data_IF_804868604188
#
_entry.id   IF_804868604188
#
_cell.length_a   1.000
_cell.length_b   1.000
_cell.length_c   1.000
_cell.angle_alpha   90.00
_cell.angle_beta   90.00
_cell.angle_gamma   90.00
#
_symmetry.space_group_name_H-M   'P 1'
#
loop_
_entity.id
_entity.type
_entity.pdbx_description
1 polymer ?
#
# COMPACT_ATOMS: atom_id res chain seq x y z
N UNK A 1 0.89 -39.99 9.55
CA UNK A 1 1.81 -39.65 8.60
C UNK A 1 2.27 -38.32 8.89
N UNK A 2 3.70 -37.72 8.68
CA UNK A 2 4.28 -36.34 8.94
C UNK A 2 4.72 -36.07 7.58
N UNK A 3 4.01 -34.87 7.22
CA UNK A 3 4.55 -34.08 6.03
C UNK A 3 5.59 -32.49 6.63
N UNK A 4 6.37 -32.44 6.32
CA UNK A 4 7.68 -31.14 6.47
C UNK A 4 7.40 -30.66 5.12
N UNK A 5 7.01 -29.40 5.32
CA UNK A 5 6.90 -28.63 4.28
C UNK A 5 8.13 -27.30 4.81
N UNK A 6 8.89 -27.32 3.24
CA UNK A 6 9.65 -26.23 3.63
C UNK A 6 9.71 -25.75 2.60
N UNK A 7 10.41 -24.05 2.16
CA UNK A 7 10.25 -23.36 1.33
C UNK A 7 12.24 -23.64 1.27
N UNK A 8 12.44 -23.27 -0.27
CA UNK A 8 13.82 -23.35 -0.92
C UNK A 8 14.53 -22.32 -0.41
N UNK A 9 15.66 -22.64 -0.51
CA UNK A 9 17.26 -21.40 -0.11
C UNK A 9 17.03 -20.44 -0.63
N UNK A 10 17.72 -19.22 -0.15
CA UNK A 10 17.62 -17.73 -0.79
C UNK A 10 18.56 -17.84 -2.51
N UNK A 11 17.68 -17.03 -3.30
CA UNK A 11 18.08 -16.66 -4.45
C UNK A 11 18.67 -15.11 -4.53
N UNK A 12 19.22 -15.03 -5.63
CA UNK A 12 19.28 -13.58 -5.69
C UNK A 12 18.50 -12.48 -6.42
N UNK A 13 17.47 -13.17 -7.01
CA UNK A 13 15.83 -12.49 -6.97
C UNK A 13 15.51 -12.55 -5.36
N UNK A 14 15.63 -13.18 -4.49
CA UNK A 14 15.26 -13.17 -3.23
C UNK A 14 15.78 -11.80 -2.76
N UNK A 15 16.86 -12.05 -2.74
CA UNK A 15 17.98 -10.88 -2.12
C UNK A 15 17.54 -8.95 -2.49
N UNK A 16 16.60 -9.15 -4.10
CA UNK A 16 16.74 -7.94 -4.59
C UNK A 16 14.76 -7.92 -5.15
N UNK A 17 14.72 -8.74 -3.55
CA UNK A 17 12.37 -8.36 -4.09
C UNK A 17 12.15 -8.47 -5.59
N UNK A 18 12.45 -9.35 -6.49
CA UNK A 18 11.99 -9.55 -7.35
C UNK A 18 11.49 -10.72 -7.77
N UNK A 19 9.78 -10.49 -8.56
CA UNK A 19 9.08 -11.86 -8.39
C UNK A 19 10.02 -12.90 -9.59
N UNK A 20 10.07 -14.09 -8.69
CA UNK A 20 10.72 -15.47 -9.01
C UNK A 20 9.83 -16.32 -10.15
N UNK A 21 8.54 -16.57 -9.86
CA UNK A 21 7.96 -17.49 -10.75
C UNK A 21 8.25 -18.48 -10.82
N UNK A 22 7.50 -18.78 -11.89
CA UNK A 22 8.12 -20.13 -12.81
C UNK A 22 9.33 -19.93 -12.78
N UNK A 23 10.33 -18.99 -13.58
CA UNK A 23 11.37 -18.55 -14.14
C UNK A 23 12.08 -19.61 -13.14
N UNK A 24 13.84 -20.06 -13.62
CA UNK A 24 14.15 -21.35 -13.15
C UNK A 24 15.58 -20.76 -12.46
N UNK A 25 15.85 -19.60 -11.42
CA UNK A 25 16.65 -18.97 -10.39
C UNK A 25 17.54 -19.86 -9.51
N UNK A 26 18.55 -19.88 -9.55
CA UNK A 26 19.70 -20.85 -8.62
C UNK A 26 19.95 -20.45 -7.40
N UNK A 27 20.08 -20.86 -6.57
CA UNK A 27 20.66 -20.72 -5.03
C UNK A 27 21.46 -19.98 -5.21
N UNK A 28 21.66 -18.74 -3.83
CA UNK A 28 22.93 -18.09 -3.60
C UNK A 28 23.85 -18.93 -2.77
N UNK A 29 24.53 -18.55 -2.23
CA UNK A 29 25.52 -18.83 -1.24
C UNK A 29 24.79 -18.81 0.34
N UNK A 30 24.50 -17.72 0.56
CA UNK A 30 23.11 -18.05 1.50
C UNK A 30 22.67 -18.65 2.02
N UNK A 31 21.23 -18.50 0.35
CA UNK A 31 20.62 -19.96 0.53
C UNK A 31 21.28 -21.32 0.66
N UNK A 32 22.13 -21.91 -0.05
CA UNK A 32 23.24 -23.10 0.25
C UNK A 32 23.77 -23.01 1.46
N UNK A 33 23.73 -22.29 2.24
CA UNK A 33 24.30 -22.41 4.00
C UNK A 33 23.13 -22.42 4.68
N UNK A 34 21.94 -21.95 4.20
CA UNK A 34 20.91 -22.08 5.40
C UNK A 34 20.17 -23.42 5.30
N UNK A 35 19.95 -23.90 4.01
CA UNK A 35 20.35 -25.28 3.53
C UNK A 35 20.54 -26.49 4.38
N UNK A 36 22.08 -26.38 4.49
CA UNK A 36 23.61 -26.96 5.07
C UNK A 36 22.79 -27.07 6.45
N UNK A 37 22.29 -25.90 7.31
CA UNK A 37 22.18 -25.54 8.26
C UNK A 37 20.75 -26.05 8.62
N UNK A 38 20.26 -26.14 8.09
CA UNK A 38 18.61 -27.16 8.12
C UNK A 38 18.64 -28.29 7.88
N UNK A 39 19.60 -28.79 7.11
CA UNK A 39 19.71 -30.24 6.69
C UNK A 39 20.87 -30.91 7.71
N UNK A 40 21.64 -30.10 8.67
CA UNK A 40 22.50 -30.76 9.81
C UNK A 40 21.24 -30.56 11.31
N UNK A 41 19.82 -29.36 11.06
CA UNK A 41 18.88 -30.25 12.02
C UNK A 41 18.40 -31.23 11.99
N UNK A 42 17.81 -31.31 10.66
CA UNK A 42 16.83 -32.71 10.54
C UNK A 42 17.47 -33.71 9.87
N UNK A 43 18.75 -33.85 10.30
CA UNK A 43 19.87 -34.81 10.13
C UNK A 43 19.58 -36.32 11.09
N UNK A 44 18.46 -36.20 11.84
CA UNK A 44 18.33 -37.44 12.68
C UNK A 44 17.22 -38.30 12.33
N UNK A 45 16.27 -37.05 11.27
CA UNK A 45 14.62 -37.65 10.96
C UNK A 45 15.01 -38.72 9.74
N UNK A 46 14.48 -39.38 9.39
CA UNK A 46 13.94 -40.48 8.80
C UNK A 46 12.67 -40.41 7.33
N UNK A 47 13.15 -39.51 6.25
CA UNK A 47 12.11 -39.63 5.27
C UNK A 47 11.97 -40.71 4.39
N UNK A 48 10.82 -41.08 4.27
CA UNK A 48 9.97 -42.48 3.69
C UNK A 48 10.26 -41.78 2.20
N UNK A 49 9.87 -40.55 2.02
CA UNK A 49 9.51 -39.44 0.36
C UNK A 49 10.34 -38.42 0.57
N UNK A 50 10.91 -37.83 -0.41
CA UNK A 50 11.18 -36.44 -0.92
C UNK A 50 10.48 -35.93 -1.81
N UNK A 51 9.56 -34.62 -1.80
CA UNK A 51 9.45 -34.23 -2.91
C UNK A 51 9.72 -32.81 -3.17
N UNK A 52 10.18 -32.09 -4.59
CA UNK A 52 10.40 -31.18 -4.81
C UNK A 52 9.85 -30.53 -5.96
N UNK A 53 9.31 -29.36 -6.06
CA UNK A 53 9.35 -28.55 -7.08
C UNK A 53 10.49 -28.80 -8.12
N UNK A 54 10.50 -29.06 -9.46
CA UNK A 54 11.52 -29.04 -10.45
C UNK A 54 12.43 -28.10 -10.55
N UNK A 55 12.18 -26.90 -10.03
CA UNK A 55 13.14 -25.79 -10.66
C UNK A 55 14.28 -25.88 -9.85
N UNK A 56 15.00 -25.15 -10.08
CA UNK A 56 17.07 -25.58 -9.86
C UNK A 56 16.66 -25.22 -8.40
N UNK A 57 16.53 -23.96 -7.72
CA UNK A 57 15.95 -23.69 -6.43
C UNK A 57 15.74 -24.79 -5.69
N UNK A 58 14.38 -25.17 -5.61
CA UNK A 58 13.98 -25.79 -4.67
C UNK A 58 14.43 -27.15 -4.91
N UNK A 59 15.34 -27.91 -5.88
CA UNK A 59 15.69 -28.78 -6.44
C UNK A 59 17.13 -29.21 -5.30
N UNK A 60 17.76 -28.24 -5.97
CA UNK A 60 19.03 -27.62 -4.97
C UNK A 60 18.72 -28.32 -3.55
N UNK A 61 17.86 -27.23 -2.79
CA UNK A 61 18.09 -27.49 -1.05
C UNK A 61 17.15 -28.45 -1.03
N UNK A 62 16.52 -29.33 -1.41
CA UNK A 62 16.11 -30.46 -1.14
C UNK A 62 17.65 -31.40 -1.14
N UNK A 63 18.15 -31.65 -2.31
CA UNK A 63 19.29 -32.50 -2.13
C UNK A 63 20.38 -31.79 -1.48
N UNK A 64 20.88 -30.73 -0.77
CA UNK A 64 21.21 -30.04 0.23
C UNK A 64 20.64 -31.10 1.84
N UNK A 65 19.65 -30.70 1.77
CA UNK A 65 18.89 -30.96 3.13
C UNK A 65 19.29 -32.61 3.45
N UNK A 66 18.99 -33.81 2.24
CA UNK A 66 19.47 -34.93 1.76
C UNK A 66 20.64 -35.23 2.26
N UNK A 67 21.76 -34.26 2.01
CA UNK A 67 23.20 -34.46 2.83
C UNK A 67 23.56 -35.59 1.42
N UNK A 68 25.00 -35.88 1.33
CA UNK A 68 25.64 -36.70 0.33
C UNK A 68 25.34 -38.73 0.69
N UNK A 69 24.31 -38.85 1.68
CA UNK A 69 24.52 -40.26 1.98
C UNK A 69 22.74 -40.57 2.47
N UNK A 70 21.69 -40.21 2.28
CA UNK A 70 20.70 -40.42 2.38
C UNK A 70 19.26 -41.39 1.71
N UNK A 71 19.49 -41.07 0.46
CA UNK A 71 18.67 -41.76 -0.13
C UNK A 71 19.26 -42.01 -2.02
N UNK A 72 19.35 -43.10 -2.05
CA UNK A 72 20.52 -43.24 -3.86
C UNK A 72 19.32 -42.75 -4.98
N UNK A 73 18.03 -42.54 -4.57
CA UNK A 73 17.58 -42.14 -5.85
C UNK A 73 17.18 -40.92 -5.83
N UNK A 74 17.62 -39.67 -4.53
CA UNK A 74 17.45 -38.67 -4.86
C UNK A 74 15.90 -37.78 -4.25
N UNK A 75 15.36 -36.59 -4.51
CA UNK A 75 14.38 -36.30 -4.13
C UNK A 75 13.83 -36.52 -6.10
N UNK A 76 12.14 -36.84 -5.64
CA UNK A 76 11.48 -36.54 -6.40
C UNK A 76 10.56 -35.43 -7.16
N UNK A 77 10.85 -35.47 -8.48
CA UNK A 77 10.48 -33.66 -9.13
C UNK A 77 9.01 -34.15 -9.08
N UNK A 78 8.45 -33.09 -8.64
CA UNK A 78 6.95 -32.85 -9.46
C UNK A 78 6.37 -32.09 -9.55
N UNK A 79 5.90 -31.44 -10.29
CA UNK A 79 5.35 -30.28 -11.31
C UNK A 79 4.13 -29.93 -10.67
N UNK A 80 3.32 -30.36 -9.76
CA UNK A 80 2.39 -29.58 -9.28
C UNK A 80 2.80 -28.33 -7.65
N UNK A 81 4.46 -29.19 -7.61
CA UNK A 81 5.11 -28.15 -6.69
C UNK A 81 5.77 -27.03 -7.07
N UNK A 82 5.26 -26.61 -8.69
CA UNK A 82 5.93 -25.40 -9.16
C UNK A 82 5.32 -24.07 -8.52
N UNK A 83 6.81 -23.10 -8.79
CA UNK A 83 5.95 -21.87 -8.09
C UNK A 83 4.96 -21.72 -8.85
N UNK A 84 3.82 -20.48 -8.40
CA UNK A 84 3.02 -19.78 -9.05
C UNK A 84 3.63 -18.86 -10.17
N UNK A 85 3.36 -19.13 -11.20
CA UNK A 85 3.63 -18.24 -12.54
C UNK A 85 3.51 -16.74 -12.22
N UNK A 86 4.05 -15.85 -12.59
CA UNK A 86 3.76 -14.14 -12.12
C UNK A 86 3.64 -13.86 -13.54
N UNK A 87 3.89 -14.48 -14.63
CA UNK A 87 3.84 -13.93 -16.44
C UNK A 87 4.95 -13.01 -16.49
N UNK A 88 4.16 -11.39 -16.89
CA UNK A 88 5.10 -10.54 -17.23
C UNK A 88 5.69 -9.89 -16.37
N UNK A 89 5.68 -9.67 -14.87
CA UNK A 89 6.38 -9.45 -13.44
C UNK A 89 7.35 -10.31 -13.92
N UNK A 90 7.53 -11.76 -13.90
CA UNK A 90 8.97 -12.39 -13.51
C UNK A 90 10.40 -11.39 -13.99
N UNK A 91 11.42 -11.24 -12.74
CA UNK A 91 12.32 -10.73 -12.82
C UNK A 91 11.95 -9.24 -12.86
N UNK A 92 10.98 -8.45 -12.34
CA UNK A 92 10.90 -7.17 -12.08
C UNK A 92 10.58 -7.15 -10.44
N UNK A 93 11.66 -5.78 -9.72
CA UNK A 93 11.09 -5.32 -8.75
C UNK A 93 10.01 -5.58 -8.10
N UNK A 94 9.97 -6.14 -7.00
CA UNK A 94 8.13 -5.95 -6.50
C UNK A 94 7.97 -4.13 -5.96
N UNK A 95 8.92 -3.03 -6.00
CA UNK A 95 8.55 -1.92 -5.51
C UNK A 95 8.25 -1.17 -7.43
N UNK A 96 8.94 -1.55 -8.21
CA UNK A 96 8.92 -0.90 -9.55
C UNK A 96 7.16 -1.81 -10.37
N UNK A 97 7.06 -2.36 -9.78
CA UNK A 97 5.46 -3.19 -10.19
C UNK A 97 4.63 -1.72 -10.33
N UNK A 98 4.32 -1.08 -11.55
CA UNK A 98 3.85 0.20 -11.79
C UNK A 98 2.27 -0.64 -12.28
N UNK A 99 1.05 -0.21 -11.09
CA UNK A 99 -0.11 -0.70 -11.57
C UNK A 99 -0.80 0.18 -12.09
N UNK A 100 -0.99 -0.27 -13.33
CA UNK A 100 -2.17 0.73 -14.18
C UNK A 100 -3.69 0.43 -13.74
N UNK A 101 -3.96 -0.49 -12.97
CA UNK A 101 -5.43 -1.28 -12.80
C UNK A 101 -5.40 -2.21 -11.03
N UNK A 102 -4.69 -1.95 -10.64
CA UNK A 102 -4.51 -2.16 -9.01
C UNK A 102 -4.24 -3.52 -8.55
N UNK A 103 -3.95 -4.86 -9.53
CA UNK A 103 -4.17 -5.90 -8.61
C UNK A 103 -2.58 -5.64 -7.32
N UNK A 104 -1.94 -5.12 -7.23
CA UNK A 104 -0.39 -4.93 -6.41
C UNK A 104 -1.39 -4.93 -4.67
N UNK A 105 -2.34 -3.91 -5.04
CA UNK A 105 -3.02 -3.36 -2.93
C UNK A 105 -3.55 -5.48 -2.89
N UNK A 106 -3.88 -5.72 -3.79
CA UNK A 106 -4.64 -7.23 -3.74
C UNK A 106 -3.96 -8.50 -3.28
N UNK A 107 -2.86 -8.17 -3.83
CA UNK A 107 -1.79 -9.49 -3.80
C UNK A 107 -2.08 -10.05 -2.11
N UNK A 108 -1.35 -9.12 -1.35
CA UNK A 108 -1.41 -9.85 0.01
C UNK A 108 -2.74 -9.68 0.74
N UNK A 109 -3.41 -8.36 0.63
CA UNK A 109 -4.62 -7.88 1.54
C UNK A 109 -5.87 -8.48 1.35
N UNK A 110 -6.36 -8.73 -0.38
CA UNK A 110 -7.33 -9.44 -0.59
C UNK A 110 -7.18 -10.06 -1.86
N UNK A 111 -6.57 -11.60 -1.08
CA UNK A 111 -5.98 -12.80 -2.26
C UNK A 111 -7.16 -12.99 -3.16
N UNK A 112 -8.69 -13.13 -2.93
CA UNK A 112 -9.47 -13.36 -3.75
C UNK A 112 -9.58 -12.78 -4.88
N UNK A 113 -9.32 -11.27 -4.74
CA UNK A 113 -9.69 -10.19 -5.75
C UNK A 113 -8.26 -9.99 -6.87
N UNK A 114 -7.23 -10.80 -6.18
CA UNK A 114 -5.84 -10.99 -6.93
C UNK A 114 -6.15 -11.30 -8.72
N UNK A 115 -5.80 -10.38 -9.80
CA UNK A 115 -5.76 -10.46 -11.07
C UNK A 115 -4.12 -10.44 -11.77
N UNK A 116 -3.83 -11.83 -12.02
CA UNK A 116 -2.34 -11.77 -12.81
C UNK A 116 -2.38 -11.17 -13.57
N UNK A 117 -1.44 -10.70 -13.54
CA UNK A 117 -0.93 -10.35 -15.36
C UNK A 117 -0.78 -11.13 -16.45
N UNK A 118 -0.30 -11.16 -17.71
CA UNK A 118 -0.89 -11.90 -18.83
C UNK A 118 0.58 -13.06 -18.54
N UNK A 119 0.32 -14.29 -18.63
CA UNK A 119 1.06 -14.99 -18.81
C UNK A 119 0.94 -16.08 -17.07
N UNK A 120 0.04 -14.97 -16.39
CA UNK A 120 0.32 -15.11 -14.76
C UNK A 120 -0.87 -16.70 -13.97
N UNK A 121 -0.45 -16.82 -13.19
CA UNK A 121 -1.56 -18.11 -12.48
C UNK A 121 -1.95 -17.28 -11.18
N UNK A 122 -3.41 -17.80 -11.18
CA UNK A 122 -3.96 -16.85 -10.07
C UNK A 122 -4.08 -18.00 -8.81
N UNK A 123 -3.92 -17.26 -7.90
CA UNK A 123 -3.96 -18.20 -6.51
C UNK A 123 -4.73 -19.56 -6.16
N UNK A 124 -6.15 -19.31 -7.06
CA UNK A 124 -6.96 -20.50 -7.07
C UNK A 124 -6.90 -21.58 -8.15
N UNK A 125 -5.87 -21.08 -8.74
CA UNK A 125 -5.36 -22.25 -9.78
C UNK A 125 -4.05 -22.86 -8.96
N UNK A 126 -3.82 -22.24 -8.09
CA UNK A 126 -2.38 -22.86 -7.13
C UNK A 126 -2.93 -23.59 -6.12
N UNK A 127 -4.33 -23.54 -5.64
CA UNK A 127 -4.96 -24.36 -4.80
C UNK A 127 -4.87 -25.31 -5.09
N UNK A 128 -5.81 -25.78 -6.48
CA UNK A 128 -6.54 -26.34 -7.06
C UNK A 128 -5.39 -27.52 -7.38
N UNK A 129 -4.03 -26.80 -7.96
CA UNK A 129 -3.12 -27.72 -8.01
C UNK A 129 -2.10 -28.48 -7.13
N UNK A 130 -2.11 -27.71 -5.93
CA UNK A 130 -1.90 -28.42 -4.72
C UNK A 130 -2.66 -29.46 -4.35
N UNK A 131 -3.81 -29.19 -3.72
CA UNK A 131 -5.21 -30.18 -3.66
C UNK A 131 -4.90 -31.14 -4.57
N UNK A 132 -4.71 -31.30 -5.95
CA UNK A 132 -4.45 -32.51 -6.72
C UNK A 132 -3.10 -33.45 -5.84
N UNK A 133 -1.89 -32.69 -5.74
CA UNK A 133 -0.86 -33.35 -5.11
C UNK A 133 -1.28 -33.42 -3.69
N UNK A 134 -1.98 -32.97 -3.07
CA UNK A 134 -2.41 -33.80 -2.06
C UNK A 134 -3.75 -35.65 -2.17
N UNK A 135 -4.36 -35.08 -3.20
CA UNK A 135 -5.22 -36.40 -3.63
C UNK A 135 -4.18 -37.49 -4.53
N UNK A 136 -3.53 -37.03 -5.04
CA UNK A 136 -2.63 -37.94 -5.95
C UNK A 136 -1.46 -38.37 -5.94
N UNK A 137 -1.08 -38.15 -4.51
CA UNK A 137 0.06 -38.45 -3.89
C UNK A 137 0.49 -38.79 -2.64
N UNK A 138 -0.25 -37.57 -1.45
CA UNK A 138 -0.31 -37.72 -0.37
C UNK A 138 -1.23 -39.02 0.05
N UNK A 139 -2.08 -38.85 0.25
CA UNK A 139 -3.49 -39.72 0.29
C UNK A 139 -2.79 -41.29 -0.17
N UNK A 140 -2.47 -41.74 -1.49
CA UNK A 140 -1.99 -42.93 -1.46
C UNK A 140 -1.20 -43.50 -0.85
N UNK A 141 0.09 -42.44 -0.40
CA UNK A 141 1.37 -42.77 0.36
C UNK A 141 0.62 -43.07 1.68
N UNK A 142 -0.34 -42.29 2.34
CA UNK A 142 -1.09 -42.75 3.47
C UNK A 142 -2.04 -44.12 3.94
N UNK A 143 -2.04 -44.20 2.50
CA UNK A 143 -2.84 -45.49 2.75
C UNK A 143 -2.21 -47.03 2.52
N UNK A 144 -1.22 -46.56 2.17
CA UNK A 144 0.01 -47.83 2.16
C UNK A 144 1.05 -47.87 3.49
N UNK A 145 1.08 -46.43 3.98
CA UNK A 145 2.01 -45.87 4.61
C UNK A 145 1.55 -45.31 5.60
N UNK A 146 0.86 -45.73 6.86
CA UNK A 146 0.23 -44.35 7.39
C UNK A 146 1.61 -43.57 8.60
N UNK A 147 2.30 -44.39 8.73
CA UNK A 147 3.58 -43.76 9.60
C UNK A 147 4.69 -42.84 8.87
N UNK A 148 4.67 -43.28 7.43
CA UNK A 148 5.21 -42.16 6.65
C UNK A 148 5.58 -40.82 7.13
N UNK A 149 6.85 -40.52 6.52
CA UNK A 149 7.84 -38.87 6.72
C UNK A 149 7.94 -38.50 5.43
N UNK A 150 7.38 -37.31 5.43
CA UNK A 150 7.39 -36.99 3.64
C UNK A 150 7.98 -35.89 4.08
N UNK A 151 8.98 -35.36 3.43
CA UNK A 151 9.52 -34.09 2.97
C UNK A 151 9.22 -33.21 1.92
N UNK A 152 8.35 -32.01 2.02
CA UNK A 152 8.43 -31.17 0.17
C UNK A 152 9.01 -29.48 0.55
N UNK A 153 9.80 -29.84 -0.40
CA UNK A 153 10.43 -28.59 -0.94
C UNK A 153 9.98 -27.47 -2.05
N UNK A 154 9.40 -26.48 -1.84
CA UNK A 154 8.77 -25.88 -3.04
C UNK A 154 8.98 -24.36 -2.81
N UNK A 155 8.29 -23.85 -2.49
CA UNK A 155 8.07 -21.82 -2.94
C UNK A 155 7.09 -21.44 -2.46
N UNK A 156 7.47 -19.82 -2.01
CA UNK A 156 6.39 -19.23 -1.46
C UNK A 156 5.02 -19.39 -1.08
N UNK A 157 4.55 -18.61 -2.80
CA UNK A 157 3.40 -18.67 -2.64
C UNK A 157 2.57 -20.57 -3.19
N UNK A 158 3.35 -20.90 -3.50
CA UNK A 158 2.56 -22.22 -3.69
C UNK A 158 2.44 -22.77 -2.53
N UNK A 159 3.47 -23.14 -1.87
CA UNK A 159 3.24 -23.58 -0.32
C UNK A 159 2.12 -22.83 0.36
N UNK A 160 1.63 -21.77 0.32
CA UNK A 160 0.47 -21.08 0.98
C UNK A 160 -0.82 -21.72 0.01
N UNK A 161 -0.45 -21.88 -1.15
CA UNK A 161 -1.42 -23.10 -1.41
C UNK A 161 -1.60 -24.33 -0.81
N UNK A 162 -0.49 -24.94 -0.87
CA UNK A 162 -0.48 -26.42 -0.47
C UNK A 162 -1.44 -26.18 1.38
N UNK A 163 -0.65 -25.29 1.80
CA UNK A 163 -1.34 -24.87 3.14
C UNK A 163 -2.91 -24.79 3.47
N UNK A 164 -3.02 -24.03 2.49
CA UNK A 164 -4.90 -24.26 1.90
C UNK A 164 -5.34 -25.47 2.27
N UNK A 165 -4.79 -25.78 0.95
CA UNK A 165 -5.53 -27.22 1.72
C UNK A 165 -5.71 -28.05 2.48
N UNK A 166 -4.31 -28.35 2.86
CA UNK A 166 -3.91 -28.61 4.68
C UNK A 166 -5.07 -28.43 5.37
N UNK A 167 -4.97 -26.95 6.10
CA UNK A 167 -5.97 -26.61 6.78
C UNK A 167 -7.38 -26.08 6.47
N UNK A 168 -7.90 -26.43 5.16
CA UNK A 168 -9.44 -25.86 4.98
C UNK A 168 -9.29 -24.40 4.55
N UNK A 169 -8.38 -23.84 4.10
CA UNK A 169 -8.49 -22.24 4.08
C UNK A 169 -9.06 -22.11 2.71
N UNK A 170 -9.45 -20.75 3.16
CA UNK A 170 -10.43 -20.09 0.97
C UNK A 170 -8.73 -19.21 1.20
N UNK A 171 -9.46 -19.28 -0.47
CA UNK A 171 -8.29 -18.02 -0.94
C UNK A 171 -8.71 -16.53 -0.38
N UNK A 172 -9.22 -16.23 0.54
CA UNK A 172 -9.54 -15.15 1.48
C UNK A 172 -8.61 -14.73 2.59
N UNK A 173 -8.17 -16.39 2.49
CA UNK A 173 -7.08 -16.46 3.99
C UNK A 173 -5.79 -17.31 3.21
N UNK A 174 -4.98 -17.37 1.88
CA UNK A 174 -4.73 -17.25 1.28
C UNK A 174 -2.69 -17.57 2.70
N UNK A 175 -2.45 -16.35 2.00
CA UNK A 175 -0.96 -16.22 2.84
C UNK A 175 -1.12 -16.89 4.75
N UNK A 176 -2.22 -17.03 5.31
CA UNK A 176 -2.18 -17.33 6.92
C UNK A 176 -1.52 -16.47 7.74
N UNK A 177 -0.38 -16.36 8.62
CA UNK A 177 0.25 -16.00 9.39
C UNK A 177 1.34 -15.15 8.19
N UNK A 178 1.17 -15.38 7.26
CA UNK A 178 2.34 -14.63 6.06
C UNK A 178 3.15 -15.92 4.98
N UNK A 179 4.27 -15.71 4.62
CA UNK A 179 5.27 -16.03 3.67
C UNK A 179 6.15 -16.52 4.44
N UNK A 180 6.01 -17.94 4.21
CA UNK A 180 7.50 -18.68 4.65
C UNK A 180 8.88 -17.96 3.98
N UNK A 181 9.41 -17.85 5.29
CA UNK A 181 11.38 -17.49 5.14
C UNK A 181 11.91 -18.33 4.36
N UNK A 182 12.75 -18.32 3.77
CA UNK A 182 13.84 -19.07 2.93
C UNK A 182 14.43 -20.48 4.42
N UNK A 183 14.38 -21.59 3.64
CA UNK A 183 14.64 -22.73 4.85
C UNK A 183 13.88 -22.43 6.10
N UNK A 184 12.93 -21.68 6.12
CA UNK A 184 11.60 -22.18 7.03
C UNK A 184 11.18 -23.33 6.85
N UNK A 185 11.06 -24.57 8.17
CA UNK A 185 10.02 -25.46 8.08
C UNK A 185 8.55 -25.35 8.82
N UNK A 186 7.81 -26.73 8.20
CA UNK A 186 6.61 -26.33 8.81
C UNK A 186 6.25 -27.49 9.06
N UNK A 187 5.68 -28.64 9.95
CA UNK A 187 5.15 -29.64 10.12
C UNK A 187 4.06 -30.07 10.49
N UNK A 188 3.41 -30.54 9.73
CA UNK A 188 2.03 -31.44 9.84
C UNK A 188 2.00 -32.94 10.33
N UNK A 189 0.98 -33.67 10.70
CA UNK A 189 0.19 -34.61 11.04
C UNK A 189 -0.95 -34.85 10.32
N UNK A 190 -1.25 -36.10 9.99
CA UNK A 190 -2.51 -36.62 8.98
C UNK A 190 -2.75 -37.55 10.45
N UNK A 191 -4.23 -37.93 10.82
CA UNK A 191 -4.61 -38.79 10.98
C UNK A 191 -5.59 -39.77 10.18
N UNK A 192 -5.09 -39.65 8.95
CA UNK A 192 -6.53 -39.74 8.11
C UNK A 192 -8.01 -39.17 7.70
N UNK A 193 -7.91 -38.07 8.46
CA UNK A 193 -9.50 -37.36 8.16
C UNK A 193 -8.32 -35.89 8.39
N UNK A 194 -7.87 -35.42 9.26
CA UNK A 194 -7.67 -33.69 9.22
C UNK A 194 -5.91 -34.11 9.39
N UNK A 195 -5.12 -33.09 8.75
CA UNK A 195 -4.38 -32.59 8.79
C UNK A 195 -4.00 -31.16 10.37
N UNK A 196 -3.24 -31.09 11.35
CA UNK A 196 -2.99 -30.76 12.15
C UNK A 196 -1.31 -30.15 12.36
N UNK A 197 -1.29 -29.00 12.42
CA UNK A 197 0.33 -28.35 12.91
C UNK A 197 0.72 -28.48 13.65
N UNK A 198 1.80 -29.11 13.77
CA UNK A 198 2.53 -30.17 14.69
C UNK A 198 3.68 -28.95 15.20
N UNK A 199 4.65 -28.37 14.02
CA UNK A 199 5.09 -27.46 14.53
C UNK A 199 5.53 -25.90 13.16
N UNK A 200 6.05 -25.20 13.59
CA UNK A 200 6.03 -24.16 12.75
C UNK A 200 7.18 -23.34 13.45
N UNK A 201 8.25 -23.11 12.59
CA UNK A 201 9.20 -21.84 12.79
C UNK A 201 8.66 -21.25 13.22
N UNK A 202 9.19 -19.75 13.86
CA UNK A 202 8.44 -18.24 14.19
C UNK A 202 7.86 -17.63 13.03
N UNK A 203 7.44 -17.23 12.64
CA UNK A 203 6.82 -16.24 11.96
C UNK A 203 7.75 -14.73 11.40
N UNK A 204 8.67 -15.08 10.14
CA UNK A 204 9.19 -14.27 10.08
C UNK A 204 8.55 -12.76 8.93
N UNK A 205 8.77 -11.91 9.94
CA UNK A 205 8.05 -10.36 8.81
C UNK A 205 8.32 -10.74 7.93
N UNK A 206 7.26 -10.77 6.53
CA UNK A 206 7.22 -10.96 5.22
C UNK A 206 7.83 -9.27 4.58
N UNK A 207 9.00 -9.39 4.23
CA UNK A 207 9.68 -8.58 3.87
C UNK A 207 9.17 -8.02 2.74
N UNK A 208 8.31 -8.42 1.72
CA UNK A 208 7.13 -7.46 0.23
C UNK A 208 5.97 -7.19 1.07
N UNK A 209 5.95 -7.05 2.55
CA UNK A 209 4.61 -6.24 3.43
C UNK A 209 5.04 -4.90 2.88
N UNK A 210 6.16 -4.48 3.13
CA UNK A 210 6.53 -3.03 3.03
C UNK A 210 6.23 -2.36 1.37
N UNK A 211 6.53 -3.70 0.52
CA UNK A 211 5.94 -2.48 -0.89
C UNK A 211 4.65 -2.95 -0.66
N UNK A 212 3.53 -3.99 -0.32
CA UNK A 212 2.44 -4.08 -0.60
C UNK A 212 1.79 -2.75 0.33
N UNK A 213 2.47 -2.14 1.15
CA UNK A 213 1.36 -0.82 1.40
C UNK A 213 1.53 0.45 0.64
N UNK A 214 2.64 0.20 -0.24
CA UNK A 214 2.86 1.13 -1.54
C UNK A 214 3.69 1.97 -0.03
N UNK A 215 5.12 1.93 -0.13
CA UNK A 215 5.88 2.60 -0.22
C UNK A 215 5.78 3.98 -0.58
N UNK A 216 4.70 5.24 0.07
CA UNK A 216 5.44 6.25 -0.47
C UNK A 216 6.25 7.04 -0.44
N UNK A 217 7.03 7.55 -1.20
CA UNK A 217 7.69 8.34 -1.01
C UNK A 217 7.69 8.90 -0.62
N UNK A 218 8.59 9.53 0.85
CA UNK A 218 8.89 10.05 1.64
C UNK A 218 8.49 11.53 1.63
N UNK A 219 7.66 12.15 1.82
CA UNK A 219 7.18 13.74 1.33
C UNK A 219 8.40 14.61 0.89
N UNK A 220 8.49 15.29 -0.01
CA UNK A 220 9.53 16.27 -0.28
C UNK A 220 9.53 17.20 0.65
N UNK A 221 10.83 18.00 1.41
CA UNK A 221 10.55 18.91 2.13
C UNK A 221 11.15 20.23 1.57
N UNK A 222 10.49 21.86 1.23
CA UNK A 222 10.90 22.29 0.89
C UNK A 222 10.02 24.14 1.97
N UNK A 223 11.54 24.41 1.62
CA UNK A 223 11.52 25.86 2.30
C UNK A 223 10.33 27.03 1.37
N UNK A 224 9.55 27.36 1.94
CA UNK A 224 9.09 28.41 1.01
C UNK A 224 9.45 29.76 0.78
N UNK A 225 11.04 29.43 1.56
CA UNK A 225 11.60 31.16 0.40
C UNK A 225 12.51 30.26 -0.41
N UNK A 226 12.16 28.98 -0.75
CA UNK A 226 13.19 28.53 -1.80
C UNK A 226 12.36 29.09 -2.94
N UNK A 227 12.86 29.74 -4.13
CA UNK A 227 12.13 30.64 -4.89
C UNK A 227 11.76 29.43 -6.51
N UNK A 228 11.70 28.10 -6.58
CA UNK A 228 11.11 27.14 -6.70
C UNK A 228 9.80 26.89 -5.98
N UNK A 229 9.98 27.08 -5.07
CA UNK A 229 8.75 26.36 -4.19
C UNK A 229 7.45 26.28 -4.59
N UNK A 230 6.38 27.54 -5.08
CA UNK A 230 5.77 28.10 -5.54
C UNK A 230 5.27 26.92 -6.99
N UNK A 231 6.02 26.88 -7.54
CA UNK A 231 6.00 26.20 -8.73
C UNK A 231 5.71 24.42 -9.21
N UNK A 232 6.75 24.50 -8.23
CA UNK A 232 7.03 22.95 -7.51
C UNK A 232 5.94 22.44 -6.80
N UNK A 233 5.81 23.27 -5.92
CA UNK A 233 4.21 22.90 -5.31
C UNK A 233 3.08 22.76 -5.89
N UNK A 234 2.65 23.88 -7.25
CA UNK A 234 1.70 23.49 -8.29
C UNK A 234 2.15 22.71 -9.27
N UNK A 235 2.97 22.29 -9.49
CA UNK A 235 3.36 20.59 -10.48
C UNK A 235 3.04 19.78 -9.47
N UNK A 236 3.41 19.49 -8.20
CA UNK A 236 2.74 18.30 -7.42
C UNK A 236 0.92 18.55 -7.42
N UNK A 237 0.49 19.33 -6.94
CA UNK A 237 -0.84 19.66 -7.15
C UNK A 237 -1.75 18.92 -8.51
N UNK A 238 -1.08 19.58 -9.59
CA UNK A 238 -1.38 19.21 -10.84
C UNK A 238 -1.59 17.97 -11.29
N UNK A 239 -0.02 17.06 -10.82
CA UNK A 239 0.06 15.38 -10.46
C UNK A 239 -1.27 14.76 -10.02
N UNK A 240 -2.10 15.12 -9.53
CA UNK A 240 -2.96 14.50 -8.14
C UNK A 240 -2.61 14.59 -6.59
N UNK A 241 -1.19 15.26 -6.59
CA UNK A 241 -0.75 15.03 -5.49
C UNK A 241 -1.19 15.74 -4.13
N UNK A 242 -1.33 15.18 -3.17
CA UNK A 242 -1.41 16.38 -1.62
C UNK A 242 -0.31 16.52 -0.72
N UNK A 243 -0.41 17.58 -0.76
CA UNK A 243 0.66 18.98 0.19
C UNK A 243 0.41 19.13 1.26
N UNK A 244 1.32 19.56 2.04
CA UNK A 244 1.19 20.41 3.13
C UNK A 244 1.28 21.65 2.69
N UNK A 245 0.67 22.81 3.02
CA UNK A 245 1.19 24.01 2.51
C UNK A 245 0.80 25.22 3.73
N UNK A 246 1.87 25.92 4.28
CA UNK A 246 1.37 27.02 5.42
C UNK A 246 0.33 28.11 4.37
N UNK A 247 -0.54 28.88 5.20
CA UNK A 247 -1.68 29.05 5.37
C UNK A 247 -1.72 30.86 6.00
N UNK A 248 -2.69 31.44 5.70
CA UNK A 248 -2.45 32.42 6.50
C UNK A 248 -2.83 32.66 7.95
N UNK A 249 -3.26 31.69 8.33
CA UNK A 249 -3.73 31.03 9.66
C UNK A 249 -2.90 29.70 10.17
N UNK A 250 -3.08 28.64 9.50
CA UNK A 250 -2.26 27.69 10.46
C UNK A 250 -2.08 26.39 8.93
N UNK A 251 -1.04 25.57 8.64
CA UNK A 251 -0.77 24.89 7.92
C UNK A 251 -2.40 24.06 7.42
N UNK A 252 -2.30 23.74 6.19
CA UNK A 252 -3.27 23.17 5.53
C UNK A 252 -3.06 22.24 4.67
N UNK A 253 -3.80 21.06 4.41
CA UNK A 253 -3.55 19.81 3.74
C UNK A 253 -4.83 20.75 2.21
N UNK A 254 -3.89 20.31 1.21
CA UNK A 254 -4.49 20.71 -0.03
C UNK A 254 -4.12 19.82 -1.03
N UNK A 255 -5.20 19.98 -1.71
CA UNK A 255 -5.00 19.13 -3.15
C UNK A 255 -5.80 19.82 -4.57
N UNK A 256 -5.61 19.41 -5.49
CA UNK A 256 -6.56 19.90 -7.00
C UNK A 256 -7.79 19.97 -6.66
N UNK A 257 -8.74 20.67 -6.84
CA UNK A 257 -10.02 20.47 -7.17
C UNK A 257 -10.52 19.83 -8.15
N UNK A 258 -11.36 18.49 -8.62
CA UNK A 258 -11.75 17.60 -9.60
C UNK A 258 -12.69 18.66 -10.79
N UNK A 259 -12.27 18.40 -11.74
CA UNK A 259 -12.79 19.62 -12.67
C UNK A 259 -11.80 20.36 -13.70
N UNK A 260 -10.13 20.15 -13.56
CA UNK A 260 -9.35 20.84 -13.31
C UNK A 260 -9.24 20.58 -15.18
N UNK A 261 -8.60 21.61 -15.73
CA UNK A 261 -8.67 21.60 -17.59
C UNK A 261 -8.11 20.76 -17.84
N UNK A 262 -7.46 19.55 -17.08
CA UNK A 262 -6.50 18.58 -17.36
C UNK A 262 -7.05 17.48 -16.68
N UNK A 263 -7.33 15.77 -16.72
CA UNK A 263 -7.50 15.10 -16.31
C UNK A 263 -6.70 14.67 -15.10
N UNK A 264 -6.78 14.91 -14.23
CA UNK A 264 -5.79 14.27 -12.80
C UNK A 264 -5.81 12.63 -12.70
N UNK A 265 -4.66 11.96 -13.00
CA UNK A 265 -4.38 10.55 -13.11
C UNK A 265 -4.56 10.16 -11.48
N UNK A 266 -5.18 8.90 -11.33
CA UNK A 266 -4.78 8.50 -9.92
C UNK A 266 -6.14 8.58 -8.93
N UNK A 267 -6.30 8.27 -7.98
CA UNK A 267 -7.28 8.75 -6.74
C UNK A 267 -7.49 10.36 -6.75
N UNK A 268 -8.82 10.52 -6.26
CA UNK A 268 -9.34 12.30 -6.04
C UNK A 268 -8.77 12.94 -4.83
N UNK A 269 -8.04 13.99 -4.85
CA UNK A 269 -7.30 14.78 -4.06
C UNK A 269 -8.01 14.22 -2.66
N UNK A 270 -9.56 15.00 -3.12
CA UNK A 270 -10.33 14.95 -1.69
C UNK A 270 -10.63 13.61 -0.83
N UNK A 271 -10.52 12.32 -1.50
CA UNK A 271 -10.60 11.05 -0.70
C UNK A 271 -9.30 10.87 0.04
N UNK A 272 -8.16 11.52 -0.96
CA UNK A 272 -6.89 11.44 -0.07
C UNK A 272 -6.85 11.99 1.21
N UNK A 273 -7.05 13.07 0.98
CA UNK A 273 -6.90 13.96 2.13
C UNK A 273 -8.02 13.33 3.41
N UNK A 274 -9.20 13.34 2.94
CA UNK A 274 -10.22 12.47 4.10
C UNK A 274 -9.18 11.10 4.64
N UNK A 275 -9.00 10.43 4.06
CA UNK A 275 -8.34 9.37 4.59
C UNK A 275 -7.30 9.48 5.24
N UNK A 276 -6.43 10.17 4.80
CA UNK A 276 -4.95 10.78 5.68
C UNK A 276 -5.65 11.44 6.99
N UNK A 277 -6.70 12.09 7.15
CA UNK A 277 -7.34 12.70 7.97
C UNK A 277 -8.09 11.58 9.46
N UNK A 278 -8.25 10.23 8.93
CA UNK A 278 -9.19 9.46 9.40
C UNK A 278 -10.20 9.91 9.36
N UNK A 279 -10.87 10.50 8.12
CA UNK A 279 -12.45 11.47 8.70
C UNK A 279 -13.34 10.08 8.22
N UNK A 280 -14.21 10.93 9.43
CA UNK A 280 -15.76 9.99 8.91
C UNK A 280 -16.57 10.85 8.49
N UNK A 281 -16.55 12.19 8.39
CA UNK A 281 -17.90 13.11 8.08
C UNK A 281 -17.40 13.62 6.88
N UNK A 282 -18.43 13.71 5.87
CA UNK A 282 -18.82 14.28 4.89
C UNK A 282 -19.02 16.09 4.91
N UNK A 283 -18.46 16.64 6.07
CA UNK A 283 -18.48 18.02 5.53
C UNK A 283 -17.17 18.57 4.41
N UNK A 284 -17.95 19.26 3.58
CA UNK A 284 -16.89 19.81 2.69
C UNK A 284 -15.98 20.43 2.92
N UNK A 285 -14.70 20.84 2.66
CA UNK A 285 -13.37 21.44 2.10
C UNK A 285 -13.53 22.73 1.42
N UNK A 286 -13.06 23.54 2.06
CA UNK A 286 -12.96 25.02 1.60
C UNK A 286 -12.05 25.25 0.45
N UNK A 287 -12.56 26.00 -0.49
CA UNK A 287 -11.81 26.10 -2.11
C UNK A 287 -11.01 26.95 -2.11
N UNK A 288 -9.68 27.67 -2.42
CA UNK A 288 -8.60 28.54 -2.59
C UNK A 288 -8.76 28.68 -3.45
N UNK A 289 -9.07 30.38 -4.02
CA UNK A 289 -8.75 30.90 -5.17
C UNK A 289 -7.60 31.91 -5.43
N UNK A 290 -6.92 31.82 -6.47
CA UNK A 290 -5.61 33.02 -6.61
C UNK A 290 -6.41 34.29 -6.13
N UNK A 291 -7.35 35.01 -6.95
CA UNK A 291 -8.06 36.41 -6.76
C UNK A 291 -9.40 36.40 -7.07
N UNK A 292 -10.15 37.16 -5.96
CA UNK A 292 -10.90 37.82 -5.90
C UNK A 292 -12.31 37.39 -7.03
N UNK A 293 -11.77 38.29 -7.95
CA UNK A 293 -12.35 38.23 -9.43
C UNK A 293 -12.66 36.51 -9.81
N UNK A 294 -11.89 35.49 -9.39
CA UNK A 294 -12.40 34.41 -9.80
C UNK A 294 -13.04 33.77 -9.41
N UNK A 295 -14.25 34.21 -8.28
CA UNK A 295 -15.31 33.66 -7.52
C UNK A 295 -16.71 34.03 -8.50
N UNK A 296 -16.37 35.12 -9.56
CA UNK A 296 -17.56 34.72 -10.31
C UNK A 296 -17.60 33.77 -11.49
N UNK A 297 -16.85 32.66 -11.40
CA UNK A 297 -16.14 31.48 -12.24
C UNK A 297 -17.30 29.94 -11.74
N UNK A 298 -17.39 30.43 -10.15
CA UNK A 298 -17.94 29.43 -9.76
C UNK A 298 -19.11 29.52 -9.13
N UNK A 299 -20.11 31.03 -8.75
CA UNK A 299 -21.18 31.45 -8.38
C UNK A 299 -22.10 32.09 -9.00
N UNK A 300 -23.28 32.27 -9.16
CA UNK A 300 -23.92 33.75 -9.65
C UNK A 300 -24.82 33.84 -8.31
N UNK A 301 -23.89 34.13 -7.11
CA UNK A 301 -24.50 34.40 -5.85
C UNK A 301 -23.55 36.16 -6.22
N UNK A 302 -24.39 37.37 -5.56
CA UNK A 302 -24.13 38.76 -5.69
C UNK A 302 -23.30 39.05 -4.38
N UNK A 303 -22.09 38.74 -4.48
CA UNK A 303 -21.02 39.07 -3.20
C UNK A 303 -20.95 40.64 -2.94
N UNK A 304 -21.45 41.07 -1.56
CA UNK A 304 -21.26 42.19 -1.12
C UNK A 304 -19.94 42.57 -1.13
N UNK A 305 -19.78 44.03 -1.52
CA UNK A 305 -18.62 44.67 -2.10
C UNK A 305 -17.84 44.84 -0.57
N UNK A 306 -18.43 44.95 0.08
CA UNK A 306 -17.73 44.92 2.18
C UNK A 306 -17.00 43.73 2.31
N UNK A 307 -17.57 42.39 1.76
CA UNK A 307 -17.09 41.18 2.12
C UNK A 307 -16.02 40.93 0.92
N UNK A 308 -16.29 41.29 -0.25
CA UNK A 308 -15.20 41.27 -1.35
C UNK A 308 -13.87 42.22 -0.67
N UNK A 309 -13.67 43.01 -0.48
CA UNK A 309 -12.72 44.22 0.07
C UNK A 309 -12.21 44.23 1.21
N UNK A 310 -12.76 42.64 1.80
CA UNK A 310 -11.75 41.67 3.05
C UNK A 310 -10.87 40.67 2.45
N UNK A 311 -11.22 40.54 1.17
CA UNK A 311 -10.30 39.67 -0.31
C UNK A 311 -8.88 40.69 -0.21
N UNK A 312 -7.96 40.27 -0.46
CA UNK A 312 -7.14 38.79 -0.14
C UNK A 312 -7.03 38.77 1.35
N UNK A 313 -7.72 37.73 2.24
CA UNK A 313 -7.13 37.42 3.37
C UNK A 313 -7.95 36.42 4.15
N UNK A 314 -7.97 36.41 5.72
CA UNK A 314 -8.70 35.60 6.67
C UNK A 314 -10.14 35.24 6.77
N UNK A 315 -10.97 35.75 5.62
CA UNK A 315 -12.42 35.28 5.53
C UNK A 315 -12.72 34.51 4.58
N UNK A 316 -13.35 33.53 5.09
CA UNK A 316 -14.31 32.28 4.01
C UNK A 316 -15.96 32.45 3.81
N UNK A 317 -16.01 32.84 2.46
CA UNK A 317 -17.37 32.57 1.94
C UNK A 317 -18.56 31.45 1.56
N UNK A 318 -19.24 31.52 1.99
CA UNK A 318 -19.99 30.39 1.50
C UNK A 318 -21.18 30.75 0.48
N UNK A 319 -21.32 30.08 -0.79
CA UNK A 319 -22.05 30.86 -1.75
C UNK A 319 -22.67 30.09 -2.32
N UNK A 320 -23.85 29.54 -2.63
CA UNK A 320 -24.52 28.72 -4.24
C UNK A 320 -23.26 28.59 -5.42
N UNK A 321 -23.10 27.48 -5.41
CA UNK A 321 -22.38 27.16 -6.32
C UNK A 321 -23.03 27.01 -8.04
N UNK A 322 -22.29 27.42 -8.89
CA UNK A 322 -23.39 26.89 -10.16
C UNK A 322 -23.39 25.48 -10.76
N UNK A 323 -23.06 24.40 -9.87
CA UNK A 323 -23.35 23.15 -9.71
C UNK A 323 -24.46 22.60 -8.77
N UNK A 324 -25.44 23.27 -8.35
CA UNK A 324 -26.81 23.32 -7.66
C UNK A 324 -26.16 23.02 -6.09
N UNK A 325 -25.00 23.25 -5.73
CA UNK A 325 -24.35 22.56 -3.89
C UNK A 325 -24.11 24.18 -3.51
N UNK A 326 -23.51 24.06 -2.42
CA UNK A 326 -22.60 24.92 -1.95
C UNK A 326 -21.27 25.49 -1.52
N UNK A 327 -20.72 26.34 -1.97
CA UNK A 327 -19.17 25.60 -1.83
C UNK A 327 -18.79 26.94 -0.64
N UNK A 328 -17.44 27.30 -0.15
CA UNK A 328 -16.94 27.79 0.78
C UNK A 328 -15.75 28.13 0.19
N UNK A 329 -15.37 29.57 -0.42
CA UNK A 329 -14.37 30.04 -0.75
C UNK A 329 -13.20 30.66 -0.33
N UNK A 330 -12.28 31.05 -0.31
CA UNK A 330 -11.56 31.87 0.09
C UNK A 330 -10.45 32.39 -0.95
N UNK A 331 -10.15 33.65 -0.93
CA UNK A 331 -9.06 34.48 -1.47
C UNK A 331 -7.98 34.57 -0.52
N UNK A 332 -6.79 33.78 0.03
CA UNK A 332 -5.86 33.51 1.09
C UNK A 332 -4.96 35.40 0.65
N UNK A 333 -4.71 35.81 1.57
CA UNK A 333 -3.75 36.78 1.83
C UNK A 333 -2.18 36.64 1.56
N UNK A 334 -1.42 35.32 1.65
CA UNK A 334 -0.50 35.01 1.10
C UNK A 334 -0.08 35.20 -0.29
N UNK A 335 0.78 35.70 -0.56
CA UNK A 335 1.51 35.97 -2.24
C UNK A 335 1.76 34.80 -2.64
N UNK A 336 2.51 34.01 -2.00
CA UNK A 336 3.13 32.85 -2.47
C UNK A 336 1.92 31.82 -2.45
N UNK A 337 0.67 31.82 -1.72
CA UNK A 337 0.29 30.55 -1.98
C UNK A 337 -1.15 31.23 -3.11
N UNK A 338 -1.33 32.52 -3.33
CA UNK A 338 -2.40 32.97 -4.17
C UNK A 338 -1.51 32.54 -5.92
N UNK A 339 0.02 32.77 -5.67
CA UNK A 339 0.98 32.08 -6.78
C UNK A 339 0.77 30.70 -7.24
N UNK A 340 0.80 30.17 -6.33
CA UNK A 340 0.69 28.57 -6.15
C UNK A 340 -1.07 28.21 -6.82
N UNK A 341 -2.15 28.62 -6.39
CA UNK A 341 -2.94 28.54 -7.03
C UNK A 341 -3.24 28.84 -8.34
N UNK A 342 -2.66 30.04 -8.64
CA UNK A 342 -2.49 30.47 -9.91
C UNK A 342 -1.30 29.73 -11.40
N UNK A 343 -1.16 29.06 -10.55
CA UNK A 343 0.00 28.12 -11.48
C UNK A 343 -0.93 27.01 -11.62
N UNK A 344 -1.52 26.45 -11.20
CA UNK A 344 -2.44 25.27 -10.96
C UNK A 344 -3.80 25.32 -11.95
N UNK A 345 -4.06 26.72 -12.33
CA UNK A 345 -4.73 27.41 -12.92
C UNK A 345 -6.62 27.35 -12.20
N UNK A 346 -6.73 26.73 -11.37
CA UNK A 346 -7.80 26.33 -10.81
C UNK A 346 -7.92 26.27 -9.19
N UNK A 347 -8.95 26.14 -8.71
CA UNK A 347 -8.95 26.12 -7.11
C UNK A 347 -8.68 24.58 -6.66
N UNK A 348 -7.69 24.96 -5.20
CA UNK A 348 -7.49 24.27 -4.37
C UNK A 348 -7.98 23.95 -3.13
N UNK A 349 -8.28 22.58 -2.54
CA UNK A 349 -8.78 22.50 -1.27
C UNK A 349 -8.19 22.79 -0.21
N UNK A 350 -8.59 23.20 0.55
CA UNK A 350 -7.92 23.19 1.93
C UNK A 350 -8.22 23.32 3.60
N UNK A 351 -7.92 22.66 4.11
CA UNK A 351 -8.15 21.75 5.43
C UNK A 351 -7.00 22.11 6.88
N UNK A 352 -7.49 22.17 7.80
CA UNK A 352 -6.45 22.30 8.77
C UNK A 352 -5.50 21.23 9.15
N UNK A 353 -4.24 20.96 9.50
CA UNK A 353 -3.34 19.95 9.50
C UNK A 353 -3.52 19.43 10.82
N UNK A 354 -4.80 18.83 10.59
CA UNK A 354 -4.69 17.64 11.93
C UNK A 354 -5.31 16.25 11.73
N UNK A 355 -5.06 15.36 12.53
CA UNK A 355 -6.80 14.15 12.36
C UNK A 355 -7.62 14.33 12.91
N UNK A 356 -8.60 13.61 12.33
CA UNK A 356 -9.96 13.95 13.15
C UNK A 356 -9.91 14.13 14.31
N UNK A 357 -10.99 15.46 14.91
CA UNK A 357 -10.98 15.07 16.41
C UNK A 357 -9.75 15.23 17.24
N UNK A 358 -8.45 15.47 16.26
CA UNK A 358 -7.42 15.73 17.19
C UNK A 358 -7.46 17.00 16.86
N UNK A 359 -6.23 17.98 18.06
CA UNK A 359 -6.13 19.59 18.03
C UNK A 359 -5.17 19.48 16.47
N UNK A 360 -5.08 20.97 15.88
CA UNK A 360 -4.54 21.89 15.03
C UNK A 360 -3.12 21.83 15.11
N UNK A 361 -2.06 20.83 14.30
CA UNK A 361 -0.55 20.92 14.24
C UNK A 361 -0.28 22.35 14.29
N UNK A 362 0.42 23.22 14.66
CA UNK A 362 0.95 24.54 14.56
C UNK A 362 2.80 24.75 14.49
N UNK A 363 3.29 23.39 14.62
CA UNK A 363 4.98 23.03 15.08
C UNK A 363 5.24 22.55 13.55
N UNK A 364 6.28 22.79 12.28
CA UNK A 364 6.41 22.39 11.33
C UNK A 364 7.01 20.56 11.42
N UNK A 365 8.40 20.65 12.65
CA UNK A 365 8.33 19.73 13.18
C UNK A 365 7.60 18.22 13.26
N UNK A 366 6.80 18.56 14.16
CA UNK A 366 5.40 18.06 14.22
C UNK A 366 4.58 17.48 13.34
N UNK A 367 4.15 18.37 12.26
CA UNK A 367 3.86 18.16 11.16
C UNK A 367 4.53 17.24 10.17
N UNK A 368 6.01 17.46 9.70
CA UNK A 368 6.57 16.65 9.24
C UNK A 368 6.85 15.18 10.02
N UNK A 369 6.89 14.91 11.13
CA UNK A 369 7.27 13.88 11.84
C UNK A 369 5.80 12.89 11.60
N UNK A 370 4.29 13.39 11.77
CA UNK A 370 3.56 13.13 11.71
C UNK A 370 3.02 12.78 10.08
N UNK A 371 3.18 13.41 9.10
CA UNK A 371 2.87 13.38 7.88
C UNK A 371 3.50 12.77 6.79
N UNK A 372 5.01 13.24 7.05
CA UNK A 372 5.83 13.04 5.53
C UNK A 372 5.82 12.09 5.24
N UNK A 373 5.35 10.56 5.62
CA UNK A 373 5.09 9.29 5.02
C UNK A 373 3.62 9.34 3.98
N UNK A 374 2.58 10.34 4.56
CA UNK A 374 1.39 10.13 3.97
C UNK A 374 0.84 10.92 2.80
N UNK A 375 1.80 12.44 2.42
CA UNK A 375 1.70 12.98 2.15
C UNK A 375 3.08 13.56 0.59
N UNK A 376 3.13 14.24 -0.47
CA UNK A 376 3.87 14.11 -1.39
C UNK A 376 4.92 15.33 -1.28
N UNK A 377 4.62 16.64 -0.66
CA UNK A 377 4.94 17.58 -0.25
C UNK A 377 4.77 18.28 0.99
N UNK A 378 5.80 18.73 1.34
CA UNK A 378 5.57 19.19 2.62
C UNK A 378 6.11 20.81 2.41
N UNK A 379 5.85 21.76 2.34
CA UNK A 379 6.26 23.69 2.60
C UNK A 379 6.43 23.58 4.10
N UNK A 380 7.41 24.58 3.71
CA UNK A 380 7.92 25.23 5.49
C UNK A 380 7.99 26.44 5.39
N UNK A 381 7.77 26.60 6.70
CA UNK A 381 7.34 28.63 6.35
C UNK A 381 7.60 29.20 8.34
N UNK A 382 8.07 28.57 8.95
CA UNK A 382 8.09 28.06 10.59
C UNK A 382 6.76 27.68 11.06
N UNK A 383 6.56 28.29 12.63
CA UNK A 383 6.04 27.35 13.44
C UNK A 383 4.63 28.74 13.61
N UNK A 384 3.13 28.47 13.27
CA UNK A 384 1.95 28.78 13.14
C UNK A 384 1.48 29.07 14.58
N UNK A 385 2.22 29.31 15.38
CA UNK A 385 1.41 29.44 16.70
C UNK A 385 0.45 30.72 17.23
N UNK A 386 -0.67 29.91 18.10
CA UNK A 386 -1.46 30.84 18.33
C UNK A 386 -2.33 31.78 17.44
N UNK A 387 -2.23 31.35 15.90
CA UNK A 387 -2.82 31.83 14.74
C UNK A 387 -4.83 31.74 14.97
N UNK A 388 -5.43 32.33 14.97
CA UNK A 388 -6.92 32.43 14.99
C UNK A 388 -7.27 31.96 13.62
N UNK A 389 -8.74 31.58 13.70
CA UNK A 389 -9.07 30.62 12.91
C UNK A 389 -9.53 31.94 11.93
N UNK A 390 -10.02 31.52 10.36
CA UNK A 390 -10.68 32.39 9.58
C UNK A 390 -11.92 32.73 10.21
N UNK A 391 -12.35 33.92 9.85
CA UNK A 391 -13.97 34.08 9.55
C UNK A 391 -14.62 32.89 8.72
N UNK A 392 -15.80 32.73 9.04
CA UNK A 392 -16.61 32.10 7.86
C UNK A 392 -18.18 32.86 7.76
N UNK A 393 -18.28 33.56 6.35
CA UNK A 393 -19.73 33.90 6.34
C UNK A 393 -20.70 32.79 5.09
N UNK A 394 -22.01 32.88 5.17
CA UNK A 394 -22.88 32.18 4.39
C UNK A 394 -23.23 33.74 3.86
N UNK A 395 -23.93 33.48 2.16
CA UNK A 395 -24.54 34.53 1.67
C UNK A 395 -25.74 33.38 1.23
N UNK A 396 -25.52 32.38 1.26
CA UNK A 396 -26.61 31.29 0.43
C UNK A 396 -28.07 31.46 0.39
N UNK A 397 -28.55 32.24 1.91
CA UNK A 397 -29.94 32.33 1.78
C UNK A 397 -30.19 34.01 1.23
N UNK A 398 -29.83 34.97 0.79
CA UNK A 398 -30.03 36.52 0.29
C UNK A 398 -29.12 37.21 1.90
N UNK A 399 -28.66 36.74 2.60
CA UNK A 399 -28.84 37.20 4.27
C UNK A 399 -27.27 36.92 4.71
N UNK A 400 -26.59 38.04 5.04
CA UNK A 400 -24.99 37.02 5.29
C UNK A 400 -25.23 36.79 6.85
N UNK A 401 -24.90 35.79 6.88
CA UNK A 401 -25.06 34.78 8.79
C UNK A 401 -22.86 34.67 8.89
N UNK A 402 -23.28 35.18 10.07
CA UNK A 402 -21.21 34.37 10.44
C UNK A 402 -21.67 33.32 11.26
N UNK A 403 -21.36 32.48 10.74
CA UNK A 403 -21.12 30.78 11.26
C UNK A 403 -19.62 30.70 12.25
N UNK A 404 -18.63 31.46 11.84
CA UNK A 404 -17.58 31.26 12.53
C UNK A 404 -16.50 32.91 12.75
N UNK A 405 -16.80 33.45 14.06
CA UNK A 405 -16.20 34.85 14.20
C UNK A 405 -15.03 34.38 14.18
N UNK A 406 -13.51 34.95 13.11
CA UNK A 406 -12.34 34.52 13.59
C UNK A 406 -11.49 36.17 13.31
N UNK A 407 -10.02 36.14 12.74
CA UNK A 407 -9.34 37.59 12.83
C UNK A 407 -10.26 38.48 11.74
N UNK A 408 -11.55 38.55 11.08
CA UNK A 408 -12.04 39.05 10.17
C UNK A 408 -13.11 39.41 10.75
N UNK A 409 -13.18 41.05 11.43
CA UNK A 409 -14.57 41.06 11.71
C UNK A 409 -15.53 41.83 10.54
N UNK A 410 -16.76 40.88 10.60
CA UNK A 410 -17.82 41.19 9.62
C UNK A 410 -18.65 42.78 9.48
N UNK A 411 -18.73 43.12 11.02
CA UNK A 411 -19.95 44.22 11.33
C UNK A 411 -18.77 45.04 11.89
#
# INVERSE_FOLDING_TARGET
>A
MELYVIRHGKTDWNKEYRFQGAHDIPLNEEGRQAARKLGEHLKDVHFDYVFSSPLSRAYETACILLGSLRHSKGPIKNALLTEISFGELEGLPFDQWMDTDEPRKFFFKEPGRYVPPKGGETFVSGIERTGKFVHTVLEPIYKENPDARIMVVAHGAILAALMCNLENRTVENYWGNGLKGNCEETVYTYDGKVWSLASEDKPQDNPYMKFAEGEKKAAQIVSKADAESATRTAQVLKSGGVVIIPTDTVYGFSGIVSGAPEPVEGPCPDDRIRTIKGRSETKPMIQLIAKPEDLAKYTSDNVPANLLQKWPGALTIIVNDNRGGTTAFRCPGDEWLRKVIADCGCPIYSTSVNRSGQPVLDEQSAIIKEFASEVDLIITDGDKKGAKPSTIVSITDGRIKVLRQGDVQIF
#
